data_IF_596984438520
#
_entry.id   IF_596984438520
#
_cell.length_a   1.000
_cell.length_b   1.000
_cell.length_c   1.000
_cell.angle_alpha   90.00
_cell.angle_beta   90.00
_cell.angle_gamma   90.00
#
_symmetry.space_group_name_H-M   'P 1'
#
loop_
_entity.id
_entity.type
_entity.pdbx_description
1 polymer ?
#
# COMPACT_ATOMS: atom_id res chain seq x y z
N UNK A 1 29.67 9.96 22.98
CA UNK A 1 28.60 8.83 23.67
C UNK A 1 27.93 8.99 21.80
N UNK A 2 26.55 9.43 21.75
CA UNK A 2 26.14 8.90 20.20
C UNK A 2 26.71 8.86 19.29
N UNK A 3 27.96 9.03 19.03
CA UNK A 3 28.78 8.39 17.37
C UNK A 3 29.28 7.51 17.85
N UNK A 4 29.68 7.27 19.32
CA UNK A 4 30.52 6.33 19.43
C UNK A 4 29.68 4.86 19.56
N UNK A 5 28.05 4.81 20.33
CA UNK A 5 27.02 3.65 19.72
C UNK A 5 26.98 3.78 18.21
N UNK A 6 27.01 4.04 17.67
CA UNK A 6 26.88 3.70 16.12
C UNK A 6 28.23 3.40 15.42
N UNK A 7 29.12 3.25 16.10
CA UNK A 7 30.58 2.68 15.45
C UNK A 7 30.26 1.70 16.10
N UNK A 8 29.80 1.46 17.53
CA UNK A 8 30.06 -0.20 17.79
C UNK A 8 29.05 -1.10 17.10
N UNK A 9 28.19 -0.34 16.12
CA UNK A 9 27.44 -1.41 15.29
C UNK A 9 27.25 -1.06 14.10
N UNK A 10 28.41 -0.78 12.78
CA UNK A 10 28.10 -0.59 11.56
C UNK A 10 27.14 -0.96 10.68
N UNK A 11 26.80 -2.57 11.23
CA UNK A 11 25.99 -2.96 10.36
C UNK A 11 24.73 -2.41 10.23
N UNK A 12 24.33 -1.72 11.25
CA UNK A 12 22.60 -1.21 11.45
C UNK A 12 22.18 0.33 11.29
N UNK A 13 23.36 1.17 10.56
CA UNK A 13 22.95 2.32 10.53
C UNK A 13 22.30 2.78 9.63
N UNK A 14 20.80 3.14 9.62
CA UNK A 14 20.22 3.70 9.11
C UNK A 14 20.32 5.33 8.66
N UNK A 15 19.52 5.26 7.74
CA UNK A 15 19.90 6.69 7.29
C UNK A 15 19.25 7.64 7.79
N UNK A 16 18.15 7.29 8.58
CA UNK A 16 17.14 7.93 9.50
C UNK A 16 17.67 7.13 11.14
N UNK A 17 17.84 8.35 11.76
CA UNK A 17 17.80 8.03 13.51
C UNK A 17 16.52 8.73 13.94
N UNK A 18 15.78 8.02 14.76
CA UNK A 18 14.92 8.48 15.79
C UNK A 18 15.28 8.96 17.26
N UNK A 19 14.97 9.69 17.71
CA UNK A 19 15.30 10.39 19.01
C UNK A 19 13.64 9.85 19.77
N UNK A 20 14.39 9.15 21.21
CA UNK A 20 13.22 9.32 21.90
C UNK A 20 13.14 9.43 23.34
N UNK A 21 12.29 10.27 24.20
CA UNK A 21 12.73 10.60 25.33
C UNK A 21 12.79 9.24 26.74
N UNK A 22 12.16 9.46 27.83
CA UNK A 22 12.62 8.63 28.62
C UNK A 22 11.20 8.08 29.02
N UNK A 23 10.39 8.19 28.39
CA UNK A 23 8.96 7.60 28.31
C UNK A 23 8.46 6.67 26.87
N UNK A 24 9.56 6.82 25.96
CA UNK A 24 9.88 6.11 25.23
C UNK A 24 8.77 6.64 23.98
N UNK A 25 8.65 8.76 24.15
CA UNK A 25 8.33 8.82 23.12
C UNK A 25 9.17 9.38 22.21
N UNK A 26 8.33 9.70 20.88
CA UNK A 26 8.98 9.67 19.49
C UNK A 26 9.44 11.71 19.73
N UNK A 27 10.23 12.20 19.68
CA UNK A 27 10.83 13.45 20.51
C UNK A 27 11.62 14.31 18.88
N UNK A 28 12.09 13.33 18.41
CA UNK A 28 12.74 14.06 17.10
C UNK A 28 13.27 12.61 15.96
N UNK A 29 13.73 13.47 15.09
CA UNK A 29 14.13 12.86 13.87
C UNK A 29 15.89 13.69 13.20
N UNK A 30 16.93 12.46 13.21
CA UNK A 30 17.96 12.96 12.69
C UNK A 30 18.62 12.02 11.60
N UNK A 31 18.98 12.65 10.33
CA UNK A 31 19.91 12.24 9.48
C UNK A 31 21.64 12.21 10.26
N UNK A 32 22.47 11.15 9.37
CA UNK A 32 23.81 10.79 9.52
C UNK A 32 24.77 11.60 9.06
N UNK A 33 23.90 12.49 8.28
CA UNK A 33 24.59 13.66 7.94
C UNK A 33 24.72 14.80 9.00
N UNK A 34 23.69 15.29 9.89
CA UNK A 34 23.69 15.90 10.55
C UNK A 34 23.83 15.70 11.73
N UNK A 35 24.11 14.27 12.15
CA UNK A 35 24.99 13.40 13.31
C UNK A 35 26.36 13.56 13.40
N UNK A 36 27.16 13.83 12.31
CA UNK A 36 28.23 13.50 11.64
C UNK A 36 28.64 15.06 11.43
N UNK A 37 27.99 16.38 11.11
CA UNK A 37 28.26 17.57 11.08
C UNK A 37 27.84 18.42 12.40
N UNK A 38 27.46 17.71 13.56
CA UNK A 38 26.91 18.17 15.04
C UNK A 38 28.37 18.10 15.88
N UNK A 39 28.74 19.29 16.53
CA UNK A 39 29.70 19.55 17.20
C UNK A 39 29.14 18.62 18.70
N UNK A 40 30.74 17.72 19.15
CA UNK A 40 30.86 16.76 20.34
C UNK A 40 30.01 17.27 21.47
N UNK A 41 29.84 18.68 21.76
CA UNK A 41 28.67 19.01 22.70
C UNK A 41 27.59 19.31 22.55
N UNK A 42 26.88 18.98 21.37
CA UNK A 42 25.72 19.60 21.29
C UNK A 42 24.78 18.39 21.96
N UNK A 43 23.88 18.25 22.34
CA UNK A 43 22.65 17.25 22.42
C UNK A 43 22.01 16.75 21.45
N UNK A 44 21.07 15.31 21.30
CA UNK A 44 20.47 14.53 20.51
C UNK A 44 19.45 15.52 20.44
N UNK A 45 18.83 16.42 21.27
CA UNK A 45 17.85 17.21 21.57
C UNK A 45 18.02 18.63 20.87
N UNK A 46 19.11 19.19 20.66
CA UNK A 46 19.39 20.34 20.16
C UNK A 46 19.25 20.41 18.81
N UNK A 47 19.99 19.01 17.81
CA UNK A 47 20.30 19.08 16.51
C UNK A 47 19.12 18.03 16.42
N UNK A 48 17.88 17.38 16.84
CA UNK A 48 17.14 16.31 16.25
C UNK A 48 16.09 17.21 15.74
N UNK A 49 15.55 17.46 14.59
CA UNK A 49 14.10 18.32 13.88
C UNK A 49 12.97 17.67 14.37
N UNK A 50 12.27 18.48 15.16
CA UNK A 50 10.94 17.91 16.08
C UNK A 50 9.23 17.89 15.66
N UNK A 51 10.02 18.15 14.09
CA UNK A 51 8.39 18.07 13.40
C UNK A 51 8.79 16.78 12.53
N UNK A 52 8.56 15.64 13.79
CA UNK A 52 8.58 14.53 12.89
C UNK A 52 7.35 14.12 12.43
N UNK A 53 7.00 13.68 10.82
CA UNK A 53 5.73 13.38 10.37
C UNK A 53 5.98 11.20 10.41
N UNK A 54 5.18 11.18 11.74
CA UNK A 54 4.50 9.86 12.32
C UNK A 54 3.65 8.95 11.34
N UNK A 55 3.41 8.25 11.32
CA UNK A 55 2.03 6.80 11.01
C UNK A 55 1.90 6.21 12.32
N UNK A 56 0.12 6.24 12.51
CA UNK A 56 -0.25 5.56 13.63
C UNK A 56 0.03 3.82 13.48
N UNK A 57 -0.04 3.47 14.33
CA UNK A 57 -0.11 1.67 14.34
C UNK A 57 -1.32 1.73 13.70
N UNK A 58 -2.20 2.05 13.79
CA UNK A 58 -3.73 1.74 13.69
C UNK A 58 -3.54 1.89 11.99
N UNK A 59 -3.06 2.44 11.32
CA UNK A 59 -2.92 3.30 10.30
C UNK A 59 -3.20 2.23 8.85
N UNK A 60 -4.26 2.39 7.60
CA UNK A 60 -4.20 1.47 6.70
C UNK A 60 -3.53 1.40 5.91
N UNK A 61 -3.52 0.52 5.30
CA UNK A 61 -2.70 0.58 3.97
C UNK A 61 -2.66 1.98 2.82
N UNK A 62 -3.88 1.94 2.52
CA UNK A 62 -3.96 3.08 1.56
C UNK A 62 -3.80 4.71 2.60
N UNK A 63 -3.51 4.83 3.90
CA UNK A 63 -3.08 5.60 4.62
C UNK A 63 -1.79 5.57 4.25
N UNK A 64 -0.85 4.63 4.49
CA UNK A 64 0.34 4.73 4.41
C UNK A 64 1.04 4.97 2.99
N UNK A 65 -0.11 4.44 2.16
CA UNK A 65 0.29 4.57 0.76
C UNK A 65 0.26 5.61 0.29
N UNK A 66 -0.40 6.67 0.84
CA UNK A 66 -0.68 7.89 -0.23
C UNK A 66 0.12 9.32 0.83
N UNK A 67 0.63 8.57 1.79
CA UNK A 67 1.46 9.66 2.96
C UNK A 67 2.44 10.74 2.87
N UNK A 68 2.21 11.51 2.99
CA UNK A 68 3.05 13.14 1.87
C UNK A 68 4.09 13.20 2.66
N UNK A 69 4.36 12.60 3.63
CA UNK A 69 6.20 12.33 4.21
C UNK A 69 6.88 11.11 2.95
N UNK A 70 6.31 10.70 1.93
CA UNK A 70 7.11 9.59 1.10
C UNK A 70 8.09 10.42 0.15
N UNK A 71 7.66 11.84 0.14
CA UNK A 71 8.24 12.64 -1.37
C UNK A 71 9.83 12.99 -0.47
N UNK A 72 9.56 13.40 0.69
CA UNK A 72 10.99 13.96 1.49
C UNK A 72 11.79 12.64 2.62
N UNK A 73 11.29 11.64 3.18
CA UNK A 73 11.40 10.34 4.16
C UNK A 73 11.73 9.32 3.07
N UNK A 74 13.00 8.61 3.58
CA UNK A 74 12.57 6.79 2.91
C UNK A 74 12.05 6.01 3.69
N UNK A 75 12.00 6.78 5.40
CA UNK A 75 11.46 5.43 5.96
C UNK A 75 10.69 6.54 6.69
N UNK A 76 9.18 6.13 7.47
CA UNK A 76 8.30 6.37 8.05
C UNK A 76 8.49 5.60 9.45
N UNK A 77 8.18 6.51 10.83
CA UNK A 77 8.35 6.08 12.27
C UNK A 77 7.35 5.78 12.46
N UNK A 78 6.39 5.06 13.35
CA UNK A 78 5.15 4.20 13.94
C UNK A 78 5.07 4.43 15.10
N UNK A 79 3.92 4.79 15.42
CA UNK A 79 3.93 5.59 16.86
C UNK A 79 2.80 4.65 17.25
N UNK A 80 2.02 4.52 18.59
CA UNK A 80 0.57 4.64 19.21
C UNK A 80 0.15 5.16 19.40
N UNK A 81 -0.82 5.51 20.02
CA UNK A 81 -1.93 6.71 20.44
C UNK A 81 -1.54 7.22 21.47
N UNK A 82 -0.16 7.48 22.39
CA UNK A 82 0.35 7.83 23.33
C UNK A 82 1.76 8.48 22.76
N UNK A 83 2.08 8.23 21.59
CA UNK A 83 3.31 8.73 20.47
C UNK A 83 4.61 8.03 20.82
N UNK A 84 3.93 7.07 21.92
CA UNK A 84 5.47 6.02 22.09
C UNK A 84 5.91 5.18 20.49
N UNK A 85 7.12 5.54 20.31
CA UNK A 85 8.17 4.84 19.07
C UNK A 85 7.90 3.42 18.91
N UNK A 86 7.36 2.85 18.21
CA UNK A 86 7.16 1.67 17.79
C UNK A 86 8.01 0.76 16.93
N UNK A 87 8.38 1.88 15.86
CA UNK A 87 9.49 1.08 15.10
C UNK A 87 9.07 2.24 13.29
N UNK A 88 9.77 1.55 12.51
CA UNK A 88 9.52 2.39 11.27
C UNK A 88 9.20 1.75 9.85
N UNK A 89 8.45 2.31 8.75
CA UNK A 89 7.87 1.34 7.78
C UNK A 89 9.12 2.25 7.12
N UNK A 90 9.64 1.19 6.05
CA UNK A 90 10.66 1.65 5.11
C UNK A 90 10.15 1.67 3.71
N UNK A 91 11.02 2.41 2.61
CA UNK A 91 10.26 3.07 1.88
C UNK A 91 10.01 1.62 0.99
N UNK A 92 11.32 0.36 0.98
CA UNK A 92 11.00 -0.92 0.27
C UNK A 92 9.79 -1.72 0.64
N UNK A 93 9.35 -1.47 1.45
CA UNK A 93 8.17 -2.10 2.53
C UNK A 93 6.88 -1.07 1.70
N UNK A 94 6.65 0.06 1.59
CA UNK A 94 5.54 1.11 0.81
C UNK A 94 5.70 0.52 -0.56
N UNK A 95 6.88 0.41 -1.07
CA UNK A 95 7.18 -0.36 -2.60
C UNK A 95 6.45 -1.41 -2.70
N UNK A 96 6.41 -2.77 -1.81
CA UNK A 96 5.69 -3.97 -2.20
C UNK A 96 4.40 -3.70 -1.81
N UNK A 97 3.74 -2.63 -1.01
CA UNK A 97 2.68 -2.33 -0.64
C UNK A 97 2.01 -1.93 -2.00
N UNK A 98 2.24 -1.24 -2.75
CA UNK A 98 2.21 -0.45 -3.91
C UNK A 98 2.05 -1.27 -5.04
N UNK A 99 3.32 -2.40 -5.44
CA UNK A 99 3.11 -3.42 -6.39
C UNK A 99 1.96 -4.36 -6.19
N UNK A 100 1.46 -4.68 -4.59
CA UNK A 100 0.64 -5.33 -4.98
C UNK A 100 -0.76 -4.88 -4.90
N UNK A 101 -1.22 -3.40 -4.49
CA UNK A 101 -2.39 -2.44 -4.75
C UNK A 101 -2.84 -2.23 -6.10
N UNK A 102 -1.20 -2.01 -7.47
CA UNK A 102 -1.20 -2.66 -8.37
C UNK A 102 -2.12 -3.66 -9.24
N UNK A 103 -1.54 -4.47 -8.64
CA UNK A 103 -1.94 -6.07 -9.37
C UNK A 103 -2.98 -6.36 -8.87
N UNK A 104 -3.48 -6.02 -7.65
CA UNK A 104 -5.03 -6.09 -7.40
C UNK A 104 -6.15 -5.52 -7.92
N UNK A 105 -5.61 -4.25 -8.69
CA UNK A 105 -6.29 -3.38 -9.22
C UNK A 105 -6.26 -4.29 -10.85
N UNK A 106 -5.13 -4.55 -11.20
CA UNK A 106 -5.45 -5.41 -12.48
C UNK A 106 -6.10 -6.56 -12.96
N UNK A 107 -6.13 -7.55 -11.47
CA UNK A 107 -6.42 -8.47 -11.77
C UNK A 107 -8.61 -8.13 -12.00
N UNK A 108 -8.80 -7.47 -10.82
CA UNK A 108 -10.17 -6.92 -10.87
C UNK A 108 -11.06 -7.01 -12.22
N UNK A 109 -10.17 -5.92 -13.01
CA UNK A 109 -10.22 -5.40 -14.26
C UNK A 109 -9.96 -6.37 -15.44
N UNK A 110 -9.53 -7.56 -15.16
CA UNK A 110 -9.18 -8.76 -15.78
C UNK A 110 -10.83 -9.58 -15.68
N UNK A 111 -11.14 -10.10 -14.31
CA UNK A 111 -12.60 -10.18 -14.24
C UNK A 111 -13.88 -10.07 -14.63
N UNK A 112 -13.71 -8.89 -14.98
CA UNK A 112 -14.94 -7.58 -15.27
C UNK A 112 -14.91 -7.48 -16.59
N UNK A 113 -13.72 -7.72 -17.02
CA UNK A 113 -13.72 -8.01 -19.00
C UNK A 113 -14.03 -9.30 -19.49
N UNK A 114 -13.71 -10.72 -18.70
CA UNK A 114 -14.10 -11.89 -19.11
C UNK A 114 -15.35 -12.19 -18.65
N UNK A 115 -15.83 -11.63 -17.44
CA UNK A 115 -17.61 -11.66 -17.01
C UNK A 115 -18.86 -11.14 -18.22
N UNK A 116 -18.14 -9.74 -19.08
CA UNK A 116 -19.14 -9.00 -19.78
C UNK A 116 -18.60 -10.12 -21.28
N UNK A 117 -17.41 -10.39 -21.45
CA UNK A 117 -17.47 -11.60 -22.45
C UNK A 117 -18.10 -12.67 -22.72
N UNK A 118 -18.29 -13.01 -21.39
CA UNK A 118 -19.05 -14.98 -20.94
C UNK A 118 -20.47 -13.91 -21.15
N UNK A 119 -20.73 -12.78 -20.89
CA UNK A 119 -22.13 -12.40 -20.83
C UNK A 119 -22.84 -12.15 -21.77
N UNK A 120 -22.15 -11.59 -23.01
CA UNK A 120 -22.08 -11.31 -24.52
C UNK A 120 -22.56 -11.99 -25.33
N UNK A 121 -21.44 -13.35 -24.84
CA UNK A 121 -21.18 -14.69 -25.74
C UNK A 121 -22.68 -15.19 -25.13
N UNK A 122 -23.22 -15.20 -23.88
CA UNK A 122 -24.37 -16.19 -23.68
C UNK A 122 -25.32 -15.69 -24.18
N UNK A 123 -25.73 -14.02 -24.14
CA UNK A 123 -26.58 -13.57 -24.81
C UNK A 123 -27.11 -13.67 -26.67
N UNK A 124 -25.79 -13.77 -26.75
CA UNK A 124 -25.83 -13.90 -28.41
C UNK A 124 -26.27 -15.55 -28.78
N UNK A 125 -25.81 -16.42 -28.19
CA UNK A 125 -26.26 -17.97 -28.29
C UNK A 125 -27.49 -18.10 -27.76
N UNK A 126 -28.12 -17.52 -26.92
CA UNK A 126 -29.68 -17.19 -26.25
C UNK A 126 -30.27 -16.98 -27.12
N UNK A 127 -29.85 -15.92 -28.08
CA UNK A 127 -30.79 -15.19 -28.85
C UNK A 127 -30.86 -16.37 -30.64
N UNK A 128 -29.95 -16.35 -30.78
CA UNK A 128 -29.84 -17.90 -31.96
C UNK A 128 -29.98 -19.26 -31.60
N UNK A 129 -30.69 -19.46 -29.96
CA UNK A 129 -31.05 -20.63 -29.74
C UNK A 129 -32.79 -20.07 -29.54
N UNK A 130 -33.05 -19.19 -29.24
CA UNK A 130 -34.73 -18.69 -29.12
C UNK A 130 -35.29 -18.77 -30.82
N UNK A 131 -34.67 -18.12 -31.87
CA UNK A 131 -34.76 -17.73 -33.00
C UNK A 131 -34.79 -19.80 -34.05
N UNK A 132 -34.06 -20.74 -33.47
CA UNK A 132 -34.31 -22.30 -33.75
C UNK A 132 -35.68 -22.61 -33.42
N UNK A 133 -35.36 -21.99 -32.19
CA UNK A 133 -37.00 -22.63 -31.70
C UNK A 133 -38.31 -22.16 -31.98
N UNK A 134 -37.64 -20.95 -32.04
CA UNK A 134 -39.54 -20.35 -32.94
C UNK A 134 -39.46 -20.53 -34.46
N UNK A 135 -38.73 -21.39 -35.11
CA UNK A 135 -38.74 -21.65 -36.38
C UNK A 135 -39.07 -23.22 -36.62
N UNK A 136 -38.70 -24.22 -35.86
CA UNK A 136 -39.11 -25.16 -35.53
C UNK A 136 -40.40 -25.46 -35.13
N UNK A 137 -41.06 -24.96 -33.96
CA UNK A 137 -42.94 -24.32 -33.75
C UNK A 137 -43.49 -24.21 -35.05
N UNK A 138 -42.87 -23.22 -35.73
CA UNK A 138 -43.78 -23.08 -37.15
C UNK A 138 -44.08 -23.97 -37.92
N UNK A 139 -43.11 -24.89 -37.88
CA UNK A 139 -43.16 -26.20 -38.99
C UNK A 139 -43.89 -27.77 -38.40
N UNK A 140 -44.18 -27.78 -37.18
CA UNK A 140 -44.85 -28.46 -36.91
C UNK A 140 -46.64 -28.54 -36.69
N UNK A 141 -47.03 -27.13 -36.73
CA UNK A 141 -48.26 -26.74 -36.46
C UNK A 141 -48.88 -27.08 -38.29
N UNK A 142 -48.44 -27.53 -38.80
CA UNK A 142 -48.45 -27.40 -41.17
C UNK A 142 -48.41 -28.86 -41.36
N UNK A 143 -48.82 -29.74 -40.68
CA UNK A 143 -49.05 -31.29 -40.84
C UNK A 143 -50.18 -31.92 -40.15
N UNK A 144 -51.20 -31.61 -39.47
CA UNK A 144 -52.10 -31.81 -38.83
C UNK A 144 -53.62 -31.71 -39.50
N UNK A 145 -53.38 -31.57 -40.74
CA UNK A 145 -54.37 -31.05 -41.96
C UNK A 145 -54.42 -31.71 -43.34
N UNK A 146 -54.49 -32.84 -43.49
CA UNK A 146 -54.65 -33.59 -44.71
C UNK A 146 -54.94 -35.32 -44.37
N UNK A 147 -55.99 -35.27 -44.60
CA UNK A 147 -56.08 -37.03 -45.47
C UNK A 147 -56.13 -38.10 -44.28
#
# INVERSE_FOLDING_TARGET
DAVDRIRKSPGQVRYNLYVVDRGGRLVGVLNLRELLLAERKQTLGEIARRDVLSVPSTATRSLILGHPAWREAHSLPVVDREGTYLGAIRYRTWRLLEEEAQQNRARRDTTTSDALGDLLATGVAGAVGAFTDLASRATHVRSDDDG
#
